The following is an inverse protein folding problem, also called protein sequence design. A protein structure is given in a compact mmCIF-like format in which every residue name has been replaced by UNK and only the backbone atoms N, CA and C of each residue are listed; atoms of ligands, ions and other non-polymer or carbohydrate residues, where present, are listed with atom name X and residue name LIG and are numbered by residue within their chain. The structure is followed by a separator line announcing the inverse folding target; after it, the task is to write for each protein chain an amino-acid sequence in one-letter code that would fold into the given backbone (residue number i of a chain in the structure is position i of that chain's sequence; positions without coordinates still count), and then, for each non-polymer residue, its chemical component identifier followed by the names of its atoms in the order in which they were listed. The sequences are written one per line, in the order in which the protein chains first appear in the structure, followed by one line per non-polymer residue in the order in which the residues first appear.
data_IF_141059132279
#
_entry.id   IF_141059132279
#
_cell.length_a   1.000
_cell.length_b   1.000
_cell.length_c   1.000
_cell.angle_alpha   90.00
_cell.angle_beta   90.00
_cell.angle_gamma   90.00
#
_symmetry.space_group_name_H-M   'P 1'
#
loop_
_entity.id
_entity.type
_entity.pdbx_description
1 polymer ?
#
# COMPACT_ATOMS: atom_id res chain seq x y z
N UNK A 1 -13.70 -0.46 -4.74
CA UNK A 1 -12.63 -0.19 -5.84
C UNK A 1 -13.35 1.43 -6.04
N UNK A 2 -12.33 2.24 -5.40
CA UNK A 2 -12.89 3.73 -5.16
C UNK A 2 -12.00 4.66 -6.43
N UNK A 3 -12.59 4.85 -7.32
CA UNK A 3 -12.30 5.49 -8.71
C UNK A 3 -12.12 6.77 -8.18
N UNK A 4 -10.92 7.69 -8.37
CA UNK A 4 -10.45 9.01 -8.55
C UNK A 4 -10.44 9.12 -9.89
N UNK A 5 -10.81 10.11 -10.75
CA UNK A 5 -10.32 10.49 -11.89
C UNK A 5 -9.59 9.30 -12.95
N UNK A 6 -9.75 8.17 -12.88
CA UNK A 6 -9.17 7.13 -13.65
C UNK A 6 -7.74 6.91 -14.33
N UNK A 7 -7.08 7.28 -13.21
CA UNK A 7 -5.76 6.97 -12.76
C UNK A 7 -5.81 5.63 -11.93
N UNK A 8 -4.73 4.93 -12.11
CA UNK A 8 -4.28 3.32 -10.91
C UNK A 8 -3.48 4.76 -10.31
N UNK A 9 -4.10 4.80 -8.84
CA UNK A 9 -3.38 4.82 -7.68
C UNK A 9 -1.79 4.20 -7.37
N UNK A 10 -0.87 5.29 -8.16
CA UNK A 10 0.42 4.60 -8.48
C UNK A 10 1.63 4.64 -6.77
N UNK A 11 0.75 5.04 -6.08
CA UNK A 11 0.96 5.59 -4.70
C UNK A 11 0.47 4.63 -3.98
N UNK A 12 0.81 4.48 -2.13
CA UNK A 12 -0.09 3.48 -1.29
C UNK A 12 0.49 4.91 -0.34
N UNK A 13 -0.78 5.95 -0.34
CA UNK A 13 -0.67 7.17 1.33
C UNK A 13 -1.24 6.15 2.20
N UNK A 14 -0.26 6.75 2.92
CA UNK A 14 -0.85 6.36 4.63
C UNK A 14 -1.14 7.73 5.81
N UNK A 15 -1.25 8.94 4.80
CA UNK A 15 -1.10 10.04 5.69
C UNK A 15 -2.93 9.85 5.96
N UNK A 16 -3.53 9.07 5.77
CA UNK A 16 -4.98 8.96 5.99
C UNK A 16 -5.42 7.90 6.52
N UNK A 17 -6.20 8.13 7.61
CA UNK A 17 -6.39 6.37 8.15
C UNK A 17 -7.51 5.78 7.48
N UNK A 18 -7.85 6.10 6.64
CA UNK A 18 -9.03 5.26 6.04
C UNK A 18 -8.07 4.96 4.72
N UNK A 19 -7.45 5.03 4.17
CA UNK A 19 -6.16 4.58 2.89
C UNK A 19 -5.65 3.72 3.60
N UNK A 20 -4.84 3.65 4.84
CA UNK A 20 -4.47 2.69 5.34
C UNK A 20 -4.82 1.45 5.79
N UNK A 21 -6.35 1.67 5.92
CA UNK A 21 -7.13 0.69 5.87
C UNK A 21 -7.30 -0.16 4.70
N UNK A 22 -7.81 0.71 3.44
CA UNK A 22 -7.95 0.28 2.65
C UNK A 22 -6.86 -0.64 2.15
N UNK A 23 -5.25 0.11 2.10
CA UNK A 23 -4.56 -0.42 1.33
C UNK A 23 -4.04 -1.87 2.22
N UNK A 24 -4.22 -2.14 3.56
CA UNK A 24 -4.43 -3.54 4.50
C UNK A 24 -4.48 -4.12 3.99
N UNK A 25 -5.90 -3.96 3.11
CA UNK A 25 -6.89 -5.18 2.72
C UNK A 25 -7.03 -5.45 1.74
N UNK A 26 -6.57 -4.33 0.98
CA UNK A 26 -6.57 -4.85 -0.83
C UNK A 26 -5.11 -5.29 -0.38
N UNK A 27 -3.70 -5.29 -0.03
CA UNK A 27 -2.48 -5.69 0.08
C UNK A 27 -2.39 -6.92 0.92
N UNK A 28 -3.38 -7.41 1.80
CA UNK A 28 -3.60 -8.82 2.73
C UNK A 28 -2.35 -8.77 3.63
N UNK A 29 -2.09 -7.44 4.47
CA UNK A 29 -1.22 -7.32 5.35
C UNK A 29 -1.43 -6.64 6.67
N UNK A 30 -0.87 -6.68 7.60
CA UNK A 30 -1.11 -5.75 8.89
C UNK A 30 -0.71 -4.25 8.12
N UNK A 31 -0.95 -3.07 8.54
CA UNK A 31 -0.70 -2.08 8.94
C UNK A 31 0.77 -1.46 9.50
N UNK A 32 1.10 -2.09 10.60
CA UNK A 32 2.54 -2.32 10.79
C UNK A 32 3.39 -3.16 9.25
N UNK A 33 3.54 -3.86 9.01
CA UNK A 33 3.64 -4.23 7.71
C UNK A 33 3.63 -3.26 6.22
N UNK A 34 2.22 -3.10 6.20
CA UNK A 34 2.44 -2.02 5.45
C UNK A 34 3.59 -0.95 5.53
N UNK A 35 3.53 -0.46 6.67
CA UNK A 35 4.40 1.24 7.22
C UNK A 35 5.84 0.64 6.75
N UNK A 36 6.58 -0.63 7.40
CA UNK A 36 7.41 -1.30 7.02
C UNK A 36 7.93 -1.30 5.47
N UNK A 37 7.17 -1.89 4.91
CA UNK A 37 7.18 -1.88 3.67
C UNK A 37 7.46 -0.51 2.65
N UNK A 38 6.25 0.46 2.58
CA UNK A 38 6.35 2.32 2.63
C UNK A 38 7.60 2.52 2.89
N UNK A 39 8.66 2.43 4.07
CA UNK A 39 9.88 2.96 4.31
C UNK A 39 11.09 1.87 3.93
N UNK A 40 10.37 0.52 3.53
CA UNK A 40 11.84 -0.19 2.71
C UNK A 40 11.95 0.26 1.25
N UNK A 41 11.18 0.47 0.83
CA UNK A 41 10.83 0.46 -0.88
C UNK A 41 10.55 1.84 -1.08
N UNK A 42 9.37 2.50 -0.42
CA UNK A 42 9.11 3.65 -1.04
C UNK A 42 7.40 3.38 -1.09
N UNK A 43 6.95 4.56 -1.13
CA UNK A 43 4.75 4.04 -1.54
C UNK A 43 4.81 3.80 -2.05
N UNK A 44 5.69 3.24 -3.77
CA UNK A 44 4.91 2.94 -4.71
C UNK A 44 4.18 1.38 -4.76
N UNK A 45 3.08 1.31 -5.12
CA UNK A 45 2.41 0.45 -5.28
C UNK A 45 2.83 -0.97 -6.06
N UNK A 46 3.68 -0.92 -6.55
CA UNK A 46 3.72 -1.81 -7.60
C UNK A 46 4.98 -2.48 -6.42
N UNK A 47 6.15 -1.86 -6.23
CA UNK A 47 7.02 -2.12 -5.19
C UNK A 47 7.19 -2.39 -4.02
N UNK A 48 5.94 -1.77 -3.32
CA UNK A 48 4.93 -2.60 -1.91
C UNK A 48 4.46 -3.84 -2.24
N UNK A 49 3.85 -3.99 -3.25
CA UNK A 49 3.13 -5.41 -3.87
C UNK A 49 4.68 -6.08 -3.53
N UNK A 50 5.49 -6.03 -4.63
CA UNK A 50 6.26 -7.07 -4.65
C UNK A 50 7.45 -7.48 -3.47
N UNK A 51 7.89 -6.41 -2.89
CA UNK A 51 7.95 -6.34 -1.35
C UNK A 51 7.52 -7.50 -0.39
N UNK A 52 6.08 -7.14 -0.10
CA UNK A 52 4.98 -8.25 0.91
C UNK A 52 5.07 -9.12 0.15
N UNK A 53 5.36 -9.65 -1.06
CA UNK A 53 4.86 -11.53 -2.14
C UNK A 53 6.37 -11.99 -1.95
N UNK A 54 7.78 -11.29 -1.34
CA UNK A 54 8.52 -12.01 -1.62
C UNK A 54 8.64 -12.92 -0.11
N UNK A 55 7.66 -12.60 0.80
CA UNK A 55 7.53 -13.25 1.82
C UNK A 55 8.18 -12.57 3.36
N UNK A 56 8.47 -11.66 3.47
CA UNK A 56 8.48 -10.96 4.87
C UNK A 56 7.56 -10.92 5.63
#
# INVERSE_FOLDING_TARGET
MLYVNGEFETVVDLSQDHELGFWTDRLGCSAEKLLAAVESVGPGVEDVTAYLRAGW
#
